data_IF_528373800085
#
_entry.id   IF_528373800085
#
_cell.length_a   1.000
_cell.length_b   1.000
_cell.length_c   1.000
_cell.angle_alpha   90.00
_cell.angle_beta   90.00
_cell.angle_gamma   90.00
#
_symmetry.space_group_name_H-M   'P 1'
#
loop_
_entity.id
_entity.type
_entity.pdbx_description
1 polymer ?
#
# COMPACT_ATOMS: atom_id res chain seq x y z
N UNK A 1 -16.02 -17.89 7.94
CA UNK A 1 -15.96 -16.66 6.50
C UNK A 1 -15.82 -15.67 7.26
N UNK A 2 -14.74 -14.41 7.73
CA UNK A 2 -14.81 -12.94 8.22
C UNK A 2 -15.23 -12.04 6.80
N UNK A 3 -16.33 -11.14 7.58
CA UNK A 3 -16.76 -10.46 5.82
C UNK A 3 -15.04 -9.28 5.26
N UNK A 4 -14.62 -9.78 4.25
CA UNK A 4 -13.90 -8.92 3.37
C UNK A 4 -13.96 -7.59 3.12
N UNK A 5 -14.92 -7.12 3.46
CA UNK A 5 -16.24 -5.99 3.23
C UNK A 5 -15.43 -4.81 4.46
N UNK A 6 -14.99 -5.21 5.27
CA UNK A 6 -14.67 -4.01 7.05
C UNK A 6 -13.64 -3.56 6.20
N UNK A 7 -13.76 -1.94 6.17
CA UNK A 7 -13.02 -0.91 5.99
C UNK A 7 -11.67 -1.30 7.37
N UNK A 8 -10.67 -0.76 7.15
CA UNK A 8 -9.74 -0.40 8.73
C UNK A 8 -9.09 0.99 8.44
N UNK A 9 -8.80 1.24 10.08
CA UNK A 9 -8.17 2.36 10.56
C UNK A 9 -7.03 2.26 11.37
N UNK A 10 -6.54 2.70 11.67
CA UNK A 10 -4.93 2.52 12.48
C UNK A 10 -4.42 3.61 12.22
N UNK A 11 -3.67 4.06 13.32
CA UNK A 11 -2.79 4.93 13.72
C UNK A 11 -1.32 4.21 14.11
N UNK A 12 -0.24 5.34 13.23
CA UNK A 12 0.82 4.29 13.48
C UNK A 12 1.96 4.76 12.50
N UNK A 13 2.75 4.74 11.83
CA UNK A 13 4.17 4.70 10.97
C UNK A 13 3.41 4.56 9.56
N UNK A 14 3.06 5.96 8.76
CA UNK A 14 2.59 6.14 7.53
C UNK A 14 4.04 6.43 6.38
N UNK A 15 4.42 5.82 5.44
CA UNK A 15 5.48 6.34 4.71
C UNK A 15 4.61 6.67 3.36
N UNK A 16 4.82 7.71 2.46
CA UNK A 16 3.77 8.36 1.67
C UNK A 16 5.23 8.32 0.27
N UNK A 17 4.69 7.83 -0.76
CA UNK A 17 5.56 7.55 -2.02
C UNK A 17 5.18 7.22 -2.92
N UNK A 18 5.86 7.81 -4.19
CA UNK A 18 5.39 8.17 -5.41
C UNK A 18 5.99 7.08 -6.17
N UNK A 19 5.35 6.19 -7.19
CA UNK A 19 5.51 4.83 -8.08
C UNK A 19 4.65 5.59 -9.35
N UNK A 20 5.31 5.33 -10.64
CA UNK A 20 4.65 5.75 -11.99
C UNK A 20 3.67 6.79 -11.67
N UNK A 21 4.29 8.02 -11.29
CA UNK A 21 3.03 9.07 -10.92
C UNK A 21 2.23 9.26 -9.90
N UNK A 22 1.69 7.67 -9.37
CA UNK A 22 0.61 8.17 -8.66
C UNK A 22 1.56 8.10 -7.46
N UNK A 23 0.72 8.81 -5.87
CA UNK A 23 1.24 8.76 -4.69
C UNK A 23 0.51 7.74 -4.18
N UNK A 24 0.98 6.89 -3.25
CA UNK A 24 0.79 6.14 -2.62
C UNK A 24 1.10 6.03 -0.92
N UNK A 25 0.11 5.81 0.36
CA UNK A 25 0.56 5.05 1.61
C UNK A 25 0.59 4.17 1.58
N UNK A 26 1.54 3.88 2.40
CA UNK A 26 2.06 3.06 3.40
C UNK A 26 2.01 2.57 4.88
N UNK A 27 1.59 2.05 5.16
CA UNK A 27 1.14 2.03 6.46
C UNK A 27 0.96 0.23 7.00
N UNK A 28 1.31 -0.12 8.41
CA UNK A 28 1.24 -1.75 9.14
C UNK A 28 0.43 -1.44 9.98
N UNK A 29 -0.63 -2.71 9.76
CA UNK A 29 -1.80 -3.33 10.57
C UNK A 29 -1.18 -4.68 11.49
N UNK A 30 -1.94 -5.24 12.24
CA UNK A 30 -1.91 -6.25 12.88
C UNK A 30 -3.42 -7.30 12.54
N UNK A 31 -3.08 -8.04 12.24
CA UNK A 31 -4.61 -9.06 12.17
C UNK A 31 -5.75 -9.09 13.61
N UNK A 32 -4.90 -8.89 14.70
CA UNK A 32 -5.91 -8.67 15.91
C UNK A 32 -4.97 -7.99 16.58
N UNK A 33 -5.98 -7.66 18.06
CA UNK A 33 -5.46 -7.29 19.55
C UNK A 33 -4.11 -7.89 20.18
N UNK A 34 -3.82 -8.48 19.97
CA UNK A 34 -2.74 -9.56 20.09
C UNK A 34 -1.40 -9.08 19.83
N UNK A 35 -1.28 -8.50 18.71
CA UNK A 35 -0.26 -7.75 17.63
C UNK A 35 0.29 -9.16 16.66
N UNK A 36 -0.65 -9.76 16.79
CA UNK A 36 -0.18 -11.38 15.93
C UNK A 36 -0.67 -11.18 14.31
N UNK A 37 0.27 -11.47 13.49
CA UNK A 37 0.14 -11.48 12.04
C UNK A 37 0.30 -10.03 11.60
N UNK A 38 1.40 -9.69 11.07
CA UNK A 38 1.49 -7.90 10.59
C UNK A 38 0.86 -8.32 8.93
N UNK A 39 0.41 -6.88 9.30
CA UNK A 39 -0.86 -6.99 7.84
C UNK A 39 0.26 -5.30 7.47
N UNK A 40 0.43 -5.21 5.98
CA UNK A 40 1.28 -4.08 5.18
C UNK A 40 -0.58 -3.61 4.64
N UNK A 41 -0.31 -2.68 4.88
CA UNK A 41 -1.96 -1.57 4.37
C UNK A 41 -0.95 -0.34 3.30
N UNK A 42 -1.74 -0.77 2.01
CA UNK A 42 -0.93 -0.08 0.71
C UNK A 42 -2.01 0.78 0.06
N UNK A 43 -2.55 1.89 -0.04
CA UNK A 43 -3.41 2.51 -1.17
C UNK A 43 -2.66 3.72 -1.88
N UNK A 44 -3.41 4.04 -3.10
CA UNK A 44 -3.49 5.28 -3.28
C UNK A 44 -3.87 6.52 -2.79
N UNK A 45 -2.54 7.37 -2.34
CA UNK A 45 -3.52 8.80 -1.50
C UNK A 45 -3.51 9.83 -2.80
N UNK A 46 -3.50 9.78 -3.92
CA UNK A 46 -3.49 10.72 -5.08
C UNK A 46 -4.98 11.07 -5.15
N UNK A 47 -5.47 12.25 -5.13
CA UNK A 47 -6.94 12.41 -6.07
C UNK A 47 -7.10 11.88 -7.26
N UNK A 48 -8.47 10.73 -6.90
CA UNK A 48 -8.99 10.44 -8.45
C UNK A 48 -8.40 8.91 -8.41
N UNK A 49 -7.24 8.45 -8.07
CA UNK A 49 -6.53 7.19 -7.86
C UNK A 49 -6.88 5.97 -7.47
N UNK A 50 -7.78 5.23 -8.28
CA UNK A 50 -8.38 4.17 -7.23
C UNK A 50 -6.77 2.85 -7.35
N UNK A 51 -7.37 2.12 -5.78
CA UNK A 51 -6.35 0.89 -5.43
C UNK A 51 -6.28 -0.30 -6.76
N UNK A 52 -7.79 -0.38 -7.29
CA UNK A 52 -7.01 -1.52 -8.65
C UNK A 52 -5.64 -1.02 -9.53
N UNK A 53 -5.37 0.53 -9.66
CA UNK A 53 -4.07 0.84 -10.36
C UNK A 53 -2.81 0.25 -9.78
N UNK A 54 -2.95 0.03 -8.26
CA UNK A 54 -1.78 -0.34 -8.22
C UNK A 54 -1.51 -1.79 -8.62
N UNK A 55 -2.56 -2.39 -8.59
CA UNK A 55 -2.42 -4.04 -8.92
C UNK A 55 -2.00 -4.39 -10.71
N UNK A 56 -2.81 -3.01 -11.64
CA UNK A 56 -2.26 -3.00 -13.11
C UNK A 56 -0.53 -2.70 -12.94
N UNK A 57 -0.27 -1.76 -12.09
CA UNK A 57 0.85 -1.20 -12.38
C UNK A 57 1.77 -2.61 -11.82
N UNK A 58 1.67 -3.83 -11.21
CA UNK A 58 2.25 -4.63 -10.71
C UNK A 58 2.36 -5.68 -11.73
N UNK A 59 1.26 -6.03 -12.35
CA UNK A 59 0.88 -6.37 -13.41
C UNK A 59 1.86 -6.01 -14.69
N UNK A 60 1.54 -5.10 -14.87
CA UNK A 60 2.40 -4.71 -16.20
C UNK A 60 4.43 -4.85 -15.77
N UNK A 61 5.05 -4.84 -14.62
CA UNK A 61 6.16 -4.63 -14.44
C UNK A 61 6.30 -6.16 -14.09
N UNK A 62 5.30 -6.85 -13.77
CA UNK A 62 5.36 -8.61 -13.71
C UNK A 62 5.79 -9.58 -14.87
N UNK A 63 5.94 -10.53 -14.18
CA UNK A 63 5.93 -11.81 -15.36
C UNK A 63 4.30 -11.75 -15.94
N UNK A 64 4.14 -12.28 -17.60
CA UNK A 64 2.67 -12.31 -18.17
C UNK A 64 1.86 -13.57 -17.13
N UNK A 65 2.62 -14.30 -16.67
CA UNK A 65 1.85 -15.53 -15.83
C UNK A 65 1.97 -15.12 -14.03
N UNK A 66 2.20 -13.83 -13.39
CA UNK A 66 2.30 -14.00 -12.42
C UNK A 66 0.96 -13.98 -11.46
N UNK A 67 1.36 -15.08 -10.62
CA UNK A 67 0.12 -15.21 -9.59
C UNK A 67 0.27 -13.58 -8.13
N UNK A 68 -1.45 -13.61 -8.35
CA UNK A 68 -1.74 -12.10 -7.26
C UNK A 68 -0.74 -12.57 -6.58
N UNK A 69 -0.12 -13.60 -5.34
CA UNK A 69 1.07 -13.73 -4.17
C UNK A 69 2.53 -13.03 -4.56
N UNK A 70 2.47 -12.95 -6.16
CA UNK A 70 3.83 -12.69 -6.82
C UNK A 70 3.53 -11.42 -7.22
N UNK A 71 2.19 -10.81 -7.54
CA UNK A 71 1.93 -9.45 -7.54
C UNK A 71 2.05 -8.82 -6.41
N UNK A 72 1.31 -9.59 -5.28
CA UNK A 72 2.01 -8.88 -3.95
C UNK A 72 2.72 -8.36 -3.39
N UNK A 73 3.37 -9.20 -3.66
CA UNK A 73 5.07 -9.27 -3.46
C UNK A 73 5.59 -8.17 -4.09
N UNK A 74 5.82 -8.19 -5.06
CA UNK A 74 5.94 -6.75 -6.08
C UNK A 74 5.45 -5.43 -5.26
N UNK A 75 4.11 -5.39 -5.04
CA UNK A 75 3.56 -4.42 -4.27
C UNK A 75 4.27 -3.78 -3.20
N UNK A 76 4.49 -4.83 -2.43
CA UNK A 76 4.69 -4.77 -1.02
C UNK A 76 6.78 -4.32 -1.27
N UNK A 77 7.45 -4.82 -1.97
CA UNK A 77 8.61 -4.41 -2.50
C UNK A 77 8.85 -3.14 -2.31
N UNK A 78 8.36 -2.64 -3.40
CA UNK A 78 8.26 -1.11 -3.72
C UNK A 78 7.85 -0.06 -2.96
N UNK A 79 7.02 -0.24 -1.40
CA UNK A 79 6.57 -0.29 -0.38
C UNK A 79 7.81 -0.16 0.51
N UNK A 80 8.27 -1.46 0.46
CA UNK A 80 9.64 -1.21 1.38
C UNK A 80 10.69 -0.81 0.77
N UNK A 81 10.66 -0.81 -0.15
CA UNK A 81 11.96 0.61 -0.67
C UNK A 81 11.84 1.43 -0.53
N UNK A 82 10.64 2.26 -0.37
CA UNK A 82 10.20 3.75 -0.09
C UNK A 82 10.31 3.93 1.89
N UNK A 83 9.77 2.84 2.02
CA UNK A 83 9.79 2.80 3.62
C UNK A 83 11.38 2.83 4.29
N UNK A 84 12.27 1.59 3.97
CA UNK A 84 13.65 1.28 4.12
C UNK A 84 14.51 2.78 3.87
N UNK A 85 14.74 2.29 2.36
CA UNK A 85 15.99 3.30 1.94
C UNK A 85 15.20 4.39 1.54
N UNK A 86 13.97 5.12 1.14
CA UNK A 86 13.43 6.09 1.00
C UNK A 86 13.29 6.85 -0.54
N UNK A 87 13.45 5.43 -1.42
CA UNK A 87 12.94 5.36 -3.19
C UNK A 87 11.82 6.16 -2.92
N UNK A 88 11.65 7.16 -3.68
CA UNK A 88 10.83 8.00 -4.09
C UNK A 88 9.57 8.88 -3.12
N UNK A 89 10.24 8.82 -1.65
CA UNK A 89 9.89 9.02 -0.79
C UNK A 89 9.67 10.23 -0.75
N UNK A 90 7.56 10.71 -0.24
CA UNK A 90 7.70 11.96 -0.39
C UNK A 90 7.58 12.38 1.52
N UNK A 91 6.90 11.87 1.85
CA UNK A 91 6.53 12.02 3.40
C UNK A 91 7.15 10.72 4.21
N UNK A 92 7.67 10.93 5.29
CA UNK A 92 7.63 9.55 7.02
C UNK A 92 6.37 10.71 8.11
N UNK A 93 6.03 9.43 8.41
CA UNK A 93 5.18 9.86 9.67
C UNK A 93 5.41 9.04 10.65
N UNK A 94 5.55 9.43 11.45
CA UNK A 94 5.62 8.38 13.00
C UNK A 94 4.74 7.97 13.76
N UNK A 95 3.77 8.67 13.80
CA UNK A 95 2.13 8.66 14.16
C UNK A 95 1.13 9.31 13.77
N UNK A 96 0.89 8.55 12.99
CA UNK A 96 -0.49 9.42 11.79
C UNK A 96 -1.63 8.49 11.76
N UNK A 97 -2.50 9.19 11.85
CA UNK A 97 -3.92 8.33 11.55
C UNK A 97 -4.53 7.63 10.28
N UNK A 98 -4.92 6.74 9.59
CA UNK A 98 -5.29 6.63 8.18
C UNK A 98 -6.33 5.50 8.04
N UNK A 99 -7.14 5.38 7.10
CA UNK A 99 -8.06 4.68 7.36
C UNK A 99 -8.10 3.79 5.49
N UNK A 100 -8.41 2.65 5.61
CA UNK A 100 -8.60 1.90 4.62
C UNK A 100 -10.40 2.22 4.15
N UNK A 101 -10.33 1.84 2.87
CA UNK A 101 -12.21 1.64 2.71
C UNK A 101 -12.43 0.26 2.47
N UNK A 102 -13.70 0.12 2.22
CA UNK A 102 -14.02 -1.40 1.94
C UNK A 102 -13.56 -1.55 0.38
N UNK A 103 -14.13 -3.10 0.12
CA UNK A 103 -14.35 -3.23 -1.23
C UNK A 103 -12.25 -3.51 -1.93
N UNK A 104 -11.69 -3.41 -1.33
CA UNK A 104 -10.16 -3.70 -1.54
C UNK A 104 -9.76 -4.87 -1.72
N UNK A 105 -8.74 -5.32 -1.79
CA UNK A 105 -7.90 -6.58 -1.72
C UNK A 105 -6.97 -6.86 -1.17
N UNK A 106 -7.33 -8.43 -0.34
CA UNK A 106 -5.96 -9.13 0.67
C UNK A 106 -5.18 -9.96 -0.56
N UNK A 107 -4.13 -9.83 0.21
CA UNK A 107 -3.15 -10.81 -0.34
C UNK A 107 -2.35 -11.63 0.44
N UNK A 108 -2.66 -13.10 1.09
CA UNK A 108 -1.93 -13.48 2.45
C UNK A 108 -0.59 -14.36 1.58
N UNK A 109 0.27 -13.87 1.97
CA UNK A 109 1.96 -14.75 1.77
C UNK A 109 1.75 -16.42 2.48
N UNK A 110 2.05 -17.29 1.91
CA UNK A 110 2.31 -18.57 2.56
C UNK A 110 3.30 -18.92 3.28
N UNK A 111 4.37 -18.04 3.11
CA UNK A 111 5.43 -17.83 4.35
C UNK A 111 5.43 -16.02 3.67
N UNK A 112 5.79 -15.54 5.14
CA UNK A 112 6.42 -14.29 5.95
C UNK A 112 6.95 -13.52 4.82
N UNK A 113 6.44 -12.41 4.04
CA UNK A 113 7.02 -12.03 3.31
C UNK A 113 7.66 -10.49 3.47
N UNK A 114 8.90 -10.03 3.65
CA UNK A 114 9.23 -8.62 4.33
C UNK A 114 8.90 -8.46 5.44
N UNK A 115 8.77 -9.57 6.17
CA UNK A 115 8.04 -9.00 7.65
C UNK A 115 6.61 -8.92 7.95
N UNK A 116 5.88 -9.48 6.70
CA UNK A 116 4.54 -9.42 6.23
C UNK A 116 4.06 -10.81 6.38
N UNK A 117 2.59 -10.66 7.10
CA UNK A 117 1.80 -12.57 6.52
C UNK A 117 0.73 -11.72 5.84
N UNK A 118 0.80 -10.61 5.23
CA UNK A 118 -0.52 -10.02 4.88
C UNK A 118 -0.22 -8.92 3.93
N UNK A 119 -0.59 -8.83 2.44
CA UNK A 119 -1.16 -7.20 1.85
C UNK A 119 -2.49 -7.15 1.69
N UNK A 120 -3.15 -5.77 2.18
CA UNK A 120 -4.05 -5.61 2.11
C UNK A 120 -3.87 -4.12 0.90
N UNK A 121 -5.08 -4.27 0.12
CA UNK A 121 -4.72 -2.78 -0.53
C UNK A 121 -6.30 -2.49 -0.92
N UNK A 122 -6.38 -0.88 -1.00
CA UNK A 122 -7.59 -0.58 -0.98
C UNK A 122 -7.81 1.14 -0.90
N UNK A 123 -8.48 2.01 -0.85
CA UNK A 123 -8.60 3.60 -0.89
C UNK A 123 -8.24 3.91 0.46
N UNK A 124 -7.22 4.76 0.38
CA UNK A 124 -6.06 5.16 1.26
C UNK A 124 -6.34 6.28 1.40
N UNK A 125 -6.72 6.95 3.13
CA UNK A 125 -6.74 8.17 3.03
C UNK A 125 -5.56 8.73 4.55
N UNK A 126 -4.91 9.21 4.26
CA UNK A 126 -3.88 9.19 5.34
C UNK A 126 -4.36 11.21 5.74
N UNK A 127 -4.32 10.67 7.19
CA UNK A 127 -4.50 12.04 7.99
C UNK A 127 -3.60 13.40 7.66
N UNK A 128 -4.08 14.75 7.00
CA UNK A 128 -2.96 15.84 7.60
C UNK A 128 -1.80 15.89 6.36
N UNK A 129 -2.21 15.43 5.14
CA UNK A 129 -1.52 15.05 3.80
C UNK A 129 -2.26 16.55 3.52
N UNK A 130 -0.57 17.42 2.64
CA UNK A 130 -0.96 18.22 2.11
C UNK A 130 -1.15 18.27 0.70
N UNK A 131 -2.30 19.11 -0.28
CA UNK A 131 -2.27 19.14 -1.55
C UNK A 131 -0.92 18.53 -2.40
N UNK A 132 0.17 18.87 -2.08
CA UNK A 132 1.54 19.10 -2.86
C UNK A 132 1.99 17.30 -2.28
N UNK A 133 1.69 16.98 -1.30
CA UNK A 133 2.03 15.61 -1.48
C UNK A 133 1.21 14.53 -1.53
N UNK A 134 0.00 14.86 -2.04
CA UNK A 134 -0.61 13.76 -2.91
C UNK A 134 -0.94 13.94 -4.24
N UNK A 135 -0.19 15.06 -4.53
CA UNK A 135 -0.28 15.74 -6.19
C UNK A 135 0.18 14.53 -7.04
N UNK A 136 -0.26 13.90 -8.44
CA UNK A 136 0.45 13.40 -9.27
C UNK A 136 1.51 13.73 -9.62
N UNK A 137 2.80 13.10 -9.83
CA UNK A 137 4.18 13.14 -10.02
C UNK A 137 4.43 13.21 -11.75
N UNK A 138 5.28 13.84 -11.86
CA UNK A 138 5.94 13.47 -14.12
C UNK A 138 6.63 11.93 -13.47
N UNK A 139 6.19 11.51 -14.25
CA UNK A 139 6.67 10.30 -14.78
C UNK A 139 7.70 9.70 -15.85
N UNK A 140 8.70 9.22 -16.33
CA UNK A 140 9.46 9.32 -17.74
C UNK A 140 8.96 7.43 -18.19
N UNK A 141 8.00 6.83 -16.91
CA UNK A 141 7.94 5.50 -17.50
C UNK A 141 6.15 5.55 -17.69
N UNK A 142 5.83 5.18 -18.38
CA UNK A 142 4.21 4.66 -18.72
C UNK A 142 3.79 3.82 -18.44
N UNK A 143 2.88 3.71 -17.69
CA UNK A 143 2.29 2.07 -16.99
C UNK A 143 0.56 2.00 -17.91
#
# INVERSE_FOLDING_TARGET
MSNNDEGLTGRGRVTVFAMFGTVFGYATHHLDERRIGDVAVIGPVTPGAEWPRLWQMARSCGRPAARDTELAQWILIQATRAFVCGSDRIAQFHDQGWKLEPGGKRASFEVVYANRDHLWTGNLTVDGLSPAQVAERSSFYPI
#
